data_IF_535426566448
#
_entry.id   IF_535426566448
#
_cell.length_a   1.000
_cell.length_b   1.000
_cell.length_c   1.000
_cell.angle_alpha   90.00
_cell.angle_beta   90.00
_cell.angle_gamma   90.00
#
_symmetry.space_group_name_H-M   'P 1'
#
loop_
_entity.id
_entity.type
_entity.pdbx_description
1 polymer ?
#
# COMPACT_ATOMS: atom_id res chain seq x y z
N UNK A 1 6.89 -11.44 -2.81
CA UNK A 1 6.81 -10.49 -2.61
C UNK A 1 7.55 -9.19 -3.33
N UNK A 2 8.48 -9.06 -3.52
CA UNK A 2 9.17 -7.94 -4.07
C UNK A 2 8.30 -7.23 -5.36
N UNK A 3 7.97 -8.84 -6.60
CA UNK A 3 6.98 -8.01 -7.73
C UNK A 3 6.05 -7.93 -7.18
N UNK A 4 5.16 -8.38 -5.99
CA UNK A 4 3.74 -7.42 -5.56
C UNK A 4 4.43 -5.94 -5.27
N UNK A 5 4.82 -5.60 -4.80
CA UNK A 5 5.01 -4.78 -3.92
C UNK A 5 5.62 -3.66 -5.31
N UNK A 6 6.55 -3.81 -6.08
CA UNK A 6 6.51 -3.09 -7.62
C UNK A 6 5.59 -2.97 -8.21
N UNK A 7 4.45 -4.43 -8.31
CA UNK A 7 3.30 -3.44 -9.10
C UNK A 7 2.13 -2.52 -7.94
N UNK A 8 2.34 -3.07 -6.78
CA UNK A 8 1.44 -1.99 -5.97
C UNK A 8 2.43 -0.27 -5.59
N UNK A 9 3.05 -0.40 -5.84
CA UNK A 9 4.17 0.75 -5.58
C UNK A 9 3.85 1.58 -7.21
N UNK A 10 3.66 0.91 -8.05
CA UNK A 10 3.14 1.72 -9.67
C UNK A 10 1.79 1.84 -9.42
N UNK A 11 1.12 0.87 -9.27
CA UNK A 11 -0.25 1.24 -9.44
C UNK A 11 -0.95 2.71 -8.43
N UNK A 12 -0.11 2.80 -7.22
CA UNK A 12 -0.40 3.69 -6.22
C UNK A 12 0.21 5.47 -7.00
N UNK A 13 0.80 5.27 -7.86
CA UNK A 13 1.94 6.15 -8.14
C UNK A 13 0.91 6.51 -9.40
N UNK A 14 1.19 5.33 -10.01
CA UNK A 14 -0.16 6.26 -11.74
C UNK A 14 -0.95 6.48 -11.07
N UNK A 15 -1.78 5.93 -9.94
CA UNK A 15 -3.13 6.40 -9.13
C UNK A 15 -3.45 8.12 -8.88
N UNK A 16 -2.38 8.61 -7.97
CA UNK A 16 -2.06 9.70 -7.69
C UNK A 16 -1.65 10.68 -8.54
N UNK A 17 -0.93 10.36 -9.88
CA UNK A 17 -0.77 10.79 -10.94
C UNK A 17 -2.04 11.38 -11.84
N UNK A 18 -2.42 10.22 -12.12
CA UNK A 18 -3.88 10.41 -12.51
C UNK A 18 -4.39 11.44 -12.07
N UNK A 19 -4.96 10.92 -10.74
CA UNK A 19 -6.19 12.03 -9.84
C UNK A 19 -5.65 13.32 -10.41
N UNK A 20 -4.36 13.43 -9.63
CA UNK A 20 -4.25 14.88 -10.18
C UNK A 20 -3.77 15.57 -11.24
N UNK A 21 -3.81 15.15 -12.25
CA UNK A 21 -4.23 15.89 -13.63
C UNK A 21 -5.63 15.71 -13.94
N UNK A 22 -6.50 14.82 -13.58
CA UNK A 22 -7.83 14.70 -13.69
C UNK A 22 -8.49 15.92 -13.24
N UNK A 23 -7.53 16.32 -12.08
CA UNK A 23 -7.93 17.46 -11.16
C UNK A 23 -7.49 18.68 -11.67
N UNK A 24 -7.17 19.22 -12.56
CA UNK A 24 -6.75 20.04 -13.35
C UNK A 24 -5.28 20.34 -12.92
N UNK A 25 -5.04 19.48 -12.02
CA UNK A 25 -3.97 20.25 -11.23
C UNK A 25 -3.87 21.03 -9.76
N UNK A 26 -5.11 21.44 -9.63
CA UNK A 26 -5.68 21.91 -8.79
C UNK A 26 -5.95 21.80 -7.33
N UNK A 27 -5.27 20.22 -7.31
CA UNK A 27 -5.61 19.27 -6.10
C UNK A 27 -4.05 18.60 -5.55
N UNK A 28 -3.13 19.10 -4.81
CA UNK A 28 -2.16 18.81 -4.61
C UNK A 28 -2.04 17.79 -3.17
N UNK A 29 -3.09 17.66 -2.92
CA UNK A 29 -4.02 16.64 -1.77
C UNK A 29 -3.81 15.18 -2.90
N UNK A 30 -4.13 15.29 -4.20
CA UNK A 30 -4.50 14.32 -5.30
C UNK A 30 -3.22 13.38 -5.40
N UNK A 31 -1.92 14.04 -4.79
CA UNK A 31 -0.62 13.73 -4.90
C UNK A 31 0.40 12.54 -4.00
N UNK A 32 -0.82 12.43 -2.57
CA UNK A 32 -0.67 11.79 -2.00
C UNK A 32 -0.47 10.30 -1.87
N UNK A 33 -1.38 9.60 -2.77
CA UNK A 33 -1.14 8.16 -3.07
C UNK A 33 0.19 8.06 -3.91
N UNK A 34 0.99 8.82 -4.68
CA UNK A 34 1.75 8.96 -5.59
C UNK A 34 2.49 9.18 -4.83
N UNK A 35 2.98 9.94 -3.70
CA UNK A 35 4.16 9.69 -2.51
C UNK A 35 4.32 8.48 -2.19
N UNK A 36 3.09 7.63 -1.65
CA UNK A 36 3.00 6.86 -1.45
C UNK A 36 3.60 5.21 -2.09
N UNK A 37 2.98 6.00 -3.45
CA UNK A 37 3.47 4.05 -4.21
C UNK A 37 4.81 4.82 -4.60
N UNK A 38 6.10 5.77 -4.76
CA UNK A 38 6.86 6.32 -4.78
C UNK A 38 8.24 5.62 -3.32
N UNK A 39 7.44 5.57 -2.34
CA UNK A 39 8.16 4.91 -1.21
C UNK A 39 7.91 3.77 -0.74
N UNK A 40 6.91 3.05 -1.46
CA UNK A 40 7.11 1.67 -1.89
C UNK A 40 7.40 1.16 -2.74
N UNK A 41 7.89 2.13 -4.10
CA UNK A 41 8.99 1.51 -5.10
C UNK A 41 10.17 1.82 -4.70
N UNK A 42 10.67 2.89 -3.84
CA UNK A 42 12.01 2.78 -3.25
C UNK A 42 12.19 1.73 -2.16
N UNK A 43 11.24 0.93 -1.53
CA UNK A 43 11.65 -0.03 -0.64
C UNK A 43 11.28 -1.34 -1.67
N UNK A 44 10.79 -1.46 -3.14
CA UNK A 44 10.74 -2.30 -3.55
C UNK A 44 12.21 -2.95 -3.67
N UNK A 45 13.09 -1.23 -5.03
CA UNK A 45 13.96 -2.04 -5.24
C UNK A 45 15.05 -1.79 -4.14
N UNK A 46 15.11 -1.53 -2.77
CA UNK A 46 15.84 -1.84 -1.95
C UNK A 46 16.08 -3.71 -1.91
N UNK A 47 15.02 -4.07 -1.93
CA UNK A 47 14.74 -5.36 -1.63
C UNK A 47 15.26 -6.47 -2.51
N UNK A 48 16.05 -5.78 -3.57
CA UNK A 48 16.62 -6.23 -4.36
C UNK A 48 17.89 -6.98 -4.18
N UNK A 49 18.58 -6.26 -3.36
CA UNK A 49 19.81 -6.60 -2.42
C UNK A 49 19.48 -7.51 -1.64
N UNK A 50 19.57 -8.93 -1.53
CA UNK A 50 19.38 -9.93 -0.31
C UNK A 50 19.44 -9.68 1.05
N UNK A 51 20.98 -8.48 1.62
CA UNK A 51 21.31 -8.23 3.18
C UNK A 51 20.05 -7.85 3.16
N UNK A 52 19.50 -6.54 2.49
CA UNK A 52 18.36 -5.35 2.99
C UNK A 52 16.59 -6.08 2.79
N UNK A 53 16.73 -7.24 2.01
CA UNK A 53 15.62 -7.40 1.15
C UNK A 53 14.33 -7.49 2.64
N UNK A 54 14.81 -8.22 3.27
CA UNK A 54 13.84 -8.75 4.57
C UNK A 54 13.33 -6.85 5.36
N UNK A 55 14.09 -6.31 5.44
CA UNK A 55 14.13 -4.82 6.06
C UNK A 55 13.28 -4.37 5.22
N UNK A 56 13.79 -4.22 4.15
CA UNK A 56 12.93 -2.76 2.74
C UNK A 56 11.17 -3.88 2.86
N UNK A 57 10.93 -4.83 3.03
CA UNK A 57 9.96 -5.40 2.56
C UNK A 57 9.06 -5.05 3.84
N UNK A 58 9.82 -4.87 5.10
CA UNK A 58 8.58 -4.78 6.06
C UNK A 58 8.47 -2.94 6.33
N UNK A 59 9.56 -2.50 6.10
CA UNK A 59 9.12 -0.78 5.64
C UNK A 59 7.99 -0.71 4.48
N UNK A 60 8.18 -1.30 3.91
CA UNK A 60 7.70 -1.17 2.64
C UNK A 60 5.89 -1.59 3.10
N UNK A 61 5.94 -2.30 4.08
CA UNK A 61 4.38 -2.87 4.73
C UNK A 61 4.49 -1.76 6.35
N UNK A 62 5.11 -0.91 6.86
CA UNK A 62 5.36 -0.36 7.67
C UNK A 62 4.06 1.34 7.09
N UNK A 63 5.16 1.51 5.76
CA UNK A 63 4.79 2.63 5.24
C UNK A 63 3.53 2.97 4.09
N UNK A 64 2.68 1.45 4.28
CA UNK A 64 1.21 1.00 3.90
C UNK A 64 0.21 1.10 4.83
N UNK A 65 0.98 1.56 6.42
CA UNK A 65 0.23 0.95 7.68
C UNK A 65 -0.05 2.71 7.69
N UNK A 66 0.94 3.11 7.48
CA UNK A 66 0.54 4.39 7.75
C UNK A 66 -0.33 5.27 6.53
N UNK A 67 0.17 4.91 5.36
CA UNK A 67 -0.88 5.22 4.44
C UNK A 67 -2.19 4.78 4.59
N UNK A 68 -2.56 3.96 5.19
CA UNK A 68 -3.95 3.66 5.71
C UNK A 68 -4.35 4.09 7.13
N UNK A 69 -3.67 4.54 7.92
CA UNK A 69 -4.02 5.17 9.02
C UNK A 69 -3.99 7.02 8.57
N UNK A 70 -3.52 7.19 7.94
CA UNK A 70 -3.07 8.40 7.01
C UNK A 70 -4.73 8.76 6.28
N UNK A 71 -5.34 7.72 5.23
CA UNK A 71 -6.65 7.33 4.37
C UNK A 71 -7.74 7.67 5.39
N UNK A 72 -7.52 6.99 6.63
CA UNK A 72 -8.87 6.62 7.45
C UNK A 72 -9.55 7.73 7.45
N UNK A 73 -9.00 9.04 7.69
CA UNK A 73 -9.78 10.56 8.41
C UNK A 73 -10.79 10.52 6.74
N UNK A 74 -10.25 10.59 5.80
CA UNK A 74 -11.38 10.50 4.48
C UNK A 74 -12.00 9.66 4.26
N UNK A 75 -11.86 8.20 4.53
CA UNK A 75 -12.47 7.03 4.35
C UNK A 75 -13.97 7.55 4.85
N UNK A 76 -13.33 8.03 6.24
CA UNK A 76 -15.01 8.36 6.94
C UNK A 76 -16.15 9.51 6.38
N UNK A 77 -15.04 10.27 5.99
CA UNK A 77 -16.29 11.10 5.35
C UNK A 77 -17.02 10.74 3.75
N UNK A 78 -16.72 9.21 3.56
CA UNK A 78 -17.38 8.84 2.67
C UNK A 78 -18.96 9.07 2.55
N UNK A 79 -19.66 9.07 3.69
CA UNK A 79 -21.04 9.25 3.97
C UNK A 79 -21.15 10.74 3.50
N UNK A 80 -20.77 12.02 3.80
CA UNK A 80 -20.67 13.16 3.14
C UNK A 80 -20.71 13.00 1.33
N UNK A 81 -19.56 12.07 0.97
CA UNK A 81 -19.79 12.28 -0.32
C UNK A 81 -20.98 11.78 -1.21
N UNK A 82 -21.78 10.59 -0.24
CA UNK A 82 -22.44 10.22 -1.25
C UNK A 82 -23.97 10.66 -0.70
N UNK A 83 -23.62 11.60 0.08
CA UNK A 83 -24.60 12.54 0.55
C UNK A 83 -24.55 13.77 -0.29
N UNK A 84 -23.72 14.38 -1.08
CA UNK A 84 -23.17 15.49 -2.15
C UNK A 84 -23.12 16.28 -1.26
N UNK A 85 -22.24 16.07 0.30
CA UNK A 85 -22.40 17.39 0.89
C UNK A 85 -20.76 17.68 1.25
N UNK A 86 -20.08 16.82 0.73
CA UNK A 86 -18.63 16.65 0.54
C UNK A 86 -17.79 17.98 0.37
N UNK A 87 -17.73 18.98 1.07
CA UNK A 87 -16.56 19.71 0.95
C UNK A 87 -15.29 19.60 -0.43
N UNK A 88 -14.92 18.65 -0.04
CA UNK A 88 -13.54 18.13 -1.17
C UNK A 88 -13.86 16.51 -1.60
N UNK A 89 -14.72 16.53 -2.42
CA UNK A 89 -15.37 15.01 -3.10
C UNK A 89 -14.06 14.18 -3.26
N UNK A 90 -12.72 14.94 -4.47
CA UNK A 90 -11.96 14.65 -4.80
C UNK A 90 -11.09 13.99 -3.79
N UNK A 91 -10.94 14.51 -3.15
CA UNK A 91 -10.05 13.96 -1.96
C UNK A 91 -10.36 12.91 -1.28
N UNK A 92 -11.50 12.53 -1.00
CA UNK A 92 -12.38 11.63 -0.42
C UNK A 92 -12.27 10.35 -1.82
N UNK A 93 -12.76 10.39 -2.62
CA UNK A 93 -12.29 9.34 -4.08
C UNK A 93 -10.95 8.72 -3.70
N UNK A 94 -10.00 9.90 -3.97
CA UNK A 94 -8.56 9.64 -4.00
C UNK A 94 -8.12 8.86 -2.99
N UNK A 95 -8.29 9.03 -1.63
CA UNK A 95 -8.13 8.61 -0.13
C UNK A 95 -8.94 7.11 -0.11
N UNK A 96 -9.89 7.36 -0.40
CA UNK A 96 -10.47 6.11 -0.56
C UNK A 96 -9.77 4.79 -1.30
N UNK A 97 -9.37 5.07 -2.91
CA UNK A 97 -8.99 4.25 -3.65
C UNK A 97 -7.60 3.35 -3.47
N UNK A 98 -7.20 4.75 -2.46
CA UNK A 98 -5.76 4.47 -2.13
C UNK A 98 -5.87 3.50 -0.72
N UNK A 99 -6.39 3.56 0.43
CA UNK A 99 -7.01 3.01 1.52
C UNK A 99 -6.88 1.77 0.96
N UNK A 100 -7.82 1.11 0.26
CA UNK A 100 -8.49 0.30 -0.88
C UNK A 100 -7.07 -0.43 -1.06
N UNK A 101 -6.47 0.09 -1.59
CA UNK A 101 -5.04 -0.43 -2.47
C UNK A 101 -4.21 -0.91 -1.55
N UNK A 102 -3.76 0.12 -0.56
CA UNK A 102 -3.04 -0.49 0.64
C UNK A 102 -3.24 -1.29 1.84
N UNK A 103 -4.57 -1.52 1.92
CA UNK A 103 -5.05 -2.69 2.41
C UNK A 103 -4.85 -4.28 1.91
N UNK A 104 -5.55 -4.00 0.70
CA UNK A 104 -5.13 -5.06 -0.08
C UNK A 104 -3.64 -5.51 -0.37
N UNK A 105 -3.05 -4.73 -0.14
CA UNK A 105 -1.19 -4.92 -0.28
C UNK A 105 -1.22 -5.42 1.12
N UNK A 106 -1.07 -4.81 1.76
CA UNK A 106 -0.87 -5.52 3.60
C UNK A 106 -1.47 -6.56 3.61
N UNK A 107 -3.08 -6.77 3.77
CA UNK A 107 -3.60 -8.38 3.47
C UNK A 107 -2.42 -9.61 2.83
N UNK A 108 -1.91 -9.10 1.64
CA UNK A 108 -1.16 -9.98 0.87
C UNK A 108 0.03 -10.15 1.20
N UNK A 109 1.07 -9.26 1.81
CA UNK A 109 2.02 -8.82 2.50
C UNK A 109 1.91 -10.19 3.89
N UNK A 110 1.21 -10.16 4.60
CA UNK A 110 0.78 -10.92 5.80
C UNK A 110 0.73 -12.46 5.39
N UNK A 111 -0.07 -12.34 3.91
CA UNK A 111 -0.48 -13.69 4.00
C UNK A 111 0.95 -14.21 3.47
N UNK A 112 1.47 -14.05 2.66
CA UNK A 112 2.78 -14.28 2.13
C UNK A 112 4.00 -14.58 3.32
N UNK A 113 4.27 -13.37 3.85
CA UNK A 113 4.49 -13.81 5.48
C UNK A 113 4.23 -15.19 6.43
N UNK A 114 3.09 -15.53 6.45
CA UNK A 114 2.33 -16.70 6.95
C UNK A 114 3.09 -17.82 6.36
N UNK A 115 2.34 -17.54 5.30
CA UNK A 115 2.61 -18.93 3.91
C UNK A 115 4.30 -18.81 4.21
N UNK A 116 5.44 -18.23 4.22
CA UNK A 116 7.15 -18.09 4.42
C UNK A 116 7.19 -19.14 5.62
N UNK A 117 6.68 -18.51 6.62
CA UNK A 117 6.96 -18.99 7.95
C UNK A 117 6.24 -20.51 7.91
N UNK A 118 5.06 -20.83 7.52
CA UNK A 118 4.52 -22.48 7.56
C UNK A 118 6.06 -23.04 6.45
N UNK A 119 5.72 -22.73 5.48
CA UNK A 119 7.07 -23.47 5.09
C UNK A 119 8.28 -24.54 5.51
N UNK A 120 9.03 -22.95 6.21
CA UNK A 120 10.25 -23.35 7.32
C UNK A 120 9.53 -24.45 8.43
N UNK A 121 8.04 -24.26 8.90
CA UNK A 121 8.43 -24.90 9.38
C UNK A 121 7.81 -26.75 9.09
N UNK A 122 7.41 -26.63 7.84
CA UNK A 122 7.15 -27.95 7.56
C UNK A 122 8.62 -29.07 6.73
N UNK A 123 9.40 -27.73 6.81
CA UNK A 123 10.51 -28.31 6.20
C UNK A 123 11.92 -28.19 7.73
N UNK A 124 11.20 -28.32 8.43
CA UNK A 124 12.16 -28.60 10.15
C UNK A 124 12.25 -30.20 10.34
N UNK A 125 13.48 -30.70 10.12
CA UNK A 125 13.46 -31.96 10.09
C UNK A 125 13.21 -32.56 11.50
N UNK A 126 13.69 -31.69 12.51
CA UNK A 126 12.83 -32.58 13.69
C UNK A 126 11.16 -32.66 13.56
N UNK A 127 10.89 -32.08 12.63
CA UNK A 127 9.27 -32.41 12.48
C UNK A 127 9.19 -33.70 11.86
N UNK A 128 9.94 -33.58 11.26
CA UNK A 128 9.96 -35.07 9.81
C UNK A 128 10.16 -36.26 10.59
N UNK A 129 10.18 -36.80 11.84
CA UNK A 129 10.47 -37.46 12.24
C UNK A 129 9.66 -38.22 13.56
N UNK A 130 8.35 -37.25 13.94
CA UNK A 130 7.48 -37.38 14.91
C UNK A 130 6.21 -37.82 14.05
#
# INVERSE_FOLDING_TARGET
MTGLTFAVGGILTATGVIAYVASDASSLTALIPAALGVLILIAAFISRAPKARRHALHAALAIALLGIAGTAMNVMKLGELFAGTAERPNAVIASTVTFVVLLVFLVAGIAFFVRARRYRAAQDPANATA
#
